data_IF_031656125076
#
_entry.id   IF_031656125076
#
_cell.length_a   1.000
_cell.length_b   1.000
_cell.length_c   1.000
_cell.angle_alpha   90.00
_cell.angle_beta   90.00
_cell.angle_gamma   90.00
#
_symmetry.space_group_name_H-M   'P 1'
#
loop_
_entity.id
_entity.type
_entity.pdbx_description
1 polymer ?
#
# COMPACT_ATOMS: atom_id res chain seq x y z
N UNK A 1 -2.59 3.62 16.36
CA UNK A 1 -1.27 3.60 15.43
C UNK A 1 -2.16 2.81 14.05
N UNK A 2 -1.74 3.11 13.25
CA UNK A 2 -1.66 2.48 11.93
C UNK A 2 0.07 1.84 11.47
N UNK A 3 0.22 0.39 11.19
CA UNK A 3 0.80 -0.36 10.18
C UNK A 3 0.73 -0.78 9.07
N UNK A 4 1.32 -0.41 8.09
CA UNK A 4 1.50 -1.24 6.66
C UNK A 4 2.51 -2.32 6.65
N UNK A 5 2.21 -3.12 6.27
CA UNK A 5 3.36 -3.94 5.60
C UNK A 5 3.28 -3.70 4.09
N UNK A 6 4.35 -3.62 3.04
CA UNK A 6 4.34 -3.53 1.83
C UNK A 6 4.73 -4.44 1.72
N UNK A 7 5.38 -5.89 1.98
CA UNK A 7 6.03 -6.73 1.24
C UNK A 7 7.92 -6.60 1.53
N UNK A 8 8.20 -7.63 0.98
CA UNK A 8 9.42 -7.64 0.82
C UNK A 8 10.97 -6.90 2.22
N UNK A 9 10.02 -7.21 3.62
CA UNK A 9 10.26 -6.50 4.58
C UNK A 9 10.38 -5.04 4.85
N UNK A 10 9.62 -4.46 3.94
CA UNK A 10 9.36 -3.11 4.55
C UNK A 10 7.93 -2.45 5.09
N UNK A 11 7.76 -2.07 5.78
CA UNK A 11 6.75 -1.63 7.26
C UNK A 11 6.84 0.16 7.43
N UNK A 12 5.68 0.49 7.32
CA UNK A 12 5.16 2.31 7.49
C UNK A 12 4.69 2.15 8.95
N UNK A 13 4.67 3.02 9.94
CA UNK A 13 3.69 3.28 10.72
C UNK A 13 3.23 4.94 10.93
N UNK A 14 2.05 4.94 11.16
CA UNK A 14 1.74 6.24 11.51
C UNK A 14 0.56 6.21 12.64
N UNK A 15 1.40 6.90 13.72
CA UNK A 15 1.13 7.47 15.28
C UNK A 15 0.73 9.03 15.58
N UNK A 16 0.00 8.77 16.37
CA UNK A 16 -1.05 9.85 17.34
C UNK A 16 -1.75 10.41 16.34
N UNK A 17 -2.60 9.49 15.43
CA UNK A 17 -3.83 9.50 14.84
C UNK A 17 -4.95 10.57 15.51
N UNK A 18 -5.78 11.08 15.37
CA UNK A 18 -7.24 11.34 15.77
C UNK A 18 -8.12 10.33 15.91
N UNK A 19 -8.20 9.75 14.90
CA UNK A 19 -9.00 8.60 14.39
C UNK A 19 -8.35 8.01 13.09
N UNK A 20 -9.23 6.76 12.66
CA UNK A 20 -8.64 6.09 11.75
C UNK A 20 -10.24 6.49 10.52
N UNK A 21 -9.39 6.26 9.14
CA UNK A 21 -10.29 6.14 7.80
C UNK A 21 -11.84 5.39 7.96
N UNK A 22 -12.52 5.54 7.67
CA UNK A 22 -13.77 4.48 7.34
C UNK A 22 -13.11 3.38 6.45
N UNK A 23 -13.68 2.40 6.67
CA UNK A 23 -13.05 1.20 6.01
C UNK A 23 -11.63 0.20 6.46
N UNK A 24 -11.06 1.22 7.28
CA UNK A 24 -9.75 0.70 7.73
C UNK A 24 -9.52 -0.31 8.95
N UNK A 25 -9.11 -1.54 8.96
CA UNK A 25 -9.25 -2.57 9.42
C UNK A 25 -8.00 -3.27 9.49
N UNK A 26 -7.72 -3.83 10.62
CA UNK A 26 -6.53 -4.73 11.01
C UNK A 26 -6.71 -6.00 9.80
N UNK A 27 -5.80 -6.30 8.49
CA UNK A 27 -6.15 -7.47 7.82
C UNK A 27 -6.54 -6.76 6.36
N UNK A 28 -7.06 -5.24 6.54
CA UNK A 28 -7.05 -5.17 5.41
C UNK A 28 -6.16 -4.33 3.94
N UNK A 29 -5.97 -4.60 2.64
CA UNK A 29 -5.45 -4.55 2.04
C UNK A 29 -6.07 -2.69 1.87
N UNK A 30 -4.76 -1.95 1.34
CA UNK A 30 -5.02 -0.33 0.97
C UNK A 30 -3.77 -0.11 -0.02
N UNK A 31 -4.58 0.75 -1.06
CA UNK A 31 -3.51 1.08 -2.22
C UNK A 31 -2.93 2.35 -1.59
N UNK A 32 -1.69 2.72 -2.28
CA UNK A 32 -0.83 3.82 -2.48
C UNK A 32 -1.87 4.72 -2.27
N UNK A 33 -1.90 6.35 -1.62
CA UNK A 33 -2.26 7.31 -1.70
C UNK A 33 -4.17 7.20 -0.96
N UNK A 34 -4.40 6.31 -0.78
CA UNK A 34 -5.18 5.53 0.36
C UNK A 34 -5.41 6.57 1.44
N UNK A 35 -6.32 7.37 1.94
CA UNK A 35 -6.67 7.88 3.19
C UNK A 35 -6.51 6.62 4.19
N UNK A 36 -5.72 6.53 5.13
CA UNK A 36 -5.63 5.37 6.46
C UNK A 36 -6.19 6.00 7.54
N UNK A 37 -6.36 7.42 7.97
CA UNK A 37 -6.08 7.69 9.13
C UNK A 37 -6.22 9.78 9.22
N UNK A 38 -6.48 10.63 9.99
CA UNK A 38 -6.50 11.57 10.11
C UNK A 38 -5.17 12.09 11.55
N UNK A 39 -4.35 12.75 11.56
CA UNK A 39 -3.56 13.48 12.15
C UNK A 39 -4.06 13.81 13.43
N UNK A 40 -3.41 13.82 14.63
CA UNK A 40 -3.88 14.58 16.11
C UNK A 40 -2.31 14.85 17.06
N UNK A 41 -3.07 14.30 18.42
CA UNK A 41 -2.03 14.86 19.59
C UNK A 41 -2.07 13.33 20.54
N UNK A 42 -2.79 12.18 19.81
CA UNK A 42 -2.82 11.16 20.59
C UNK A 42 -1.99 10.51 21.22
N UNK A 43 -1.68 9.59 22.30
CA UNK A 43 -0.73 9.52 23.30
C UNK A 43 0.61 10.20 23.68
N UNK A 44 1.90 9.54 23.36
CA UNK A 44 2.70 10.62 23.89
C UNK A 44 3.03 12.12 22.69
N UNK A 45 2.24 12.52 22.56
CA UNK A 45 2.38 14.01 21.98
C UNK A 45 2.13 15.23 22.79
N UNK A 46 2.99 15.96 22.12
CA UNK A 46 3.11 17.48 22.35
C UNK A 46 2.02 17.90 21.97
N UNK A 47 1.60 18.03 20.71
CA UNK A 47 0.78 19.27 20.03
C UNK A 47 0.59 18.09 18.55
N UNK A 48 -0.54 18.57 18.18
CA UNK A 48 -1.25 17.85 17.04
C UNK A 48 0.29 17.79 15.41
N UNK A 49 0.15 16.59 15.66
CA UNK A 49 1.66 16.14 14.20
C UNK A 49 1.38 14.61 13.95
N UNK A 50 1.83 14.07 12.79
CA UNK A 50 1.58 12.46 12.11
C UNK A 50 3.39 12.39 12.71
N UNK A 51 3.35 11.00 13.50
CA UNK A 51 4.56 10.70 13.76
C UNK A 51 4.29 9.48 12.72
N UNK A 52 5.14 9.44 11.75
CA UNK A 52 5.45 8.75 10.54
C UNK A 52 6.91 7.81 10.63
N UNK A 53 7.00 6.38 10.71
CA UNK A 53 8.01 5.69 10.82
C UNK A 53 8.41 4.86 9.64
N UNK A 54 9.32 4.74 8.45
CA UNK A 54 9.62 3.70 8.11
C UNK A 54 10.67 2.86 8.52
N UNK A 55 10.15 1.31 8.18
CA UNK A 55 11.32 0.30 8.81
C UNK A 55 11.44 -0.70 7.66
N UNK A 56 12.32 -1.34 7.74
CA UNK A 56 12.92 -2.39 6.67
C UNK A 56 13.78 -3.08 7.62
N UNK A 57 13.11 -4.95 7.73
CA UNK A 57 13.43 -5.61 8.50
C UNK A 57 13.56 -5.51 9.53
N UNK A 58 12.41 -4.67 10.09
CA UNK A 58 12.48 -4.30 11.38
C UNK A 58 12.93 -3.58 12.42
N UNK A 59 13.87 -3.02 11.68
CA UNK A 59 14.92 -1.79 11.84
C UNK A 59 14.11 -0.29 10.89
N UNK A 60 14.50 0.50 12.23
CA UNK A 60 13.68 1.80 11.44
C UNK A 60 14.80 2.55 10.84
N UNK A 61 14.43 3.28 9.60
CA UNK A 61 15.45 4.01 8.59
C UNK A 61 14.55 5.30 8.77
N UNK A 62 15.50 6.41 8.77
CA UNK A 62 15.61 7.58 7.74
C UNK A 62 14.50 7.98 6.80
N UNK A 63 13.67 8.37 6.21
CA UNK A 63 12.63 8.08 5.59
C UNK A 63 12.85 8.52 4.45
N UNK A 64 13.73 9.59 4.35
CA UNK A 64 13.84 10.34 3.38
C UNK A 64 15.26 9.89 2.79
N UNK A 65 16.13 8.83 3.01
CA UNK A 65 17.31 8.55 2.69
C UNK A 65 17.38 6.64 1.99
N UNK A 66 16.06 6.25 2.24
CA UNK A 66 15.70 5.18 2.09
C UNK A 66 15.36 4.79 0.28
N UNK A 67 15.68 4.62 -0.37
CA UNK A 67 15.63 4.13 -1.97
C UNK A 67 14.89 3.45 -2.23
N UNK A 68 13.55 3.78 -2.19
CA UNK A 68 12.06 3.34 -2.46
C UNK A 68 12.67 2.29 -3.95
N UNK A 69 11.94 0.83 -4.25
CA UNK A 69 11.88 0.30 -5.78
C UNK A 69 11.29 1.54 -6.17
N UNK A 70 11.02 2.08 -6.77
CA UNK A 70 10.74 3.54 -8.05
C UNK A 70 10.88 2.87 -9.59
N UNK A 71 9.96 2.10 -9.75
CA UNK A 71 10.45 1.89 -11.34
C UNK A 71 9.92 3.10 -12.19
N UNK A 72 10.53 3.80 -13.17
CA UNK A 72 10.44 4.81 -13.98
C UNK A 72 9.14 4.23 -14.90
N UNK A 73 8.37 5.42 -15.20
CA UNK A 73 7.15 4.94 -16.37
C UNK A 73 7.51 4.17 -16.67
N UNK A 74 6.74 3.45 -17.98
CA UNK A 74 6.94 2.71 -19.17
C UNK A 74 6.78 4.29 -19.98
N UNK A 75 8.11 4.43 -21.14
CA UNK A 75 7.98 5.74 -21.94
C UNK A 75 7.75 5.74 -22.88
N UNK A 76 6.58 6.98 -22.95
CA UNK A 76 5.63 7.42 -24.24
C UNK A 76 5.74 6.46 -25.37
N UNK A 77 6.90 6.33 -26.06
CA UNK A 77 7.11 5.64 -26.65
C UNK A 77 6.89 3.81 -27.37
N UNK A 78 6.97 3.45 -26.27
CA UNK A 78 6.65 2.28 -25.42
C UNK A 78 5.37 1.98 -24.97
N UNK A 79 4.80 3.29 -24.86
CA UNK A 79 3.07 3.00 -23.98
C UNK A 79 2.27 2.10 -24.55
N UNK A 80 2.00 2.35 -25.49
CA UNK A 80 1.15 1.55 -26.85
C UNK A 80 1.37 -0.22 -27.21
N UNK A 81 2.40 -0.39 -27.49
CA UNK A 81 3.29 -1.68 -27.59
C UNK A 81 2.91 -2.05 -25.67
N UNK A 82 3.20 -1.67 -25.11
CA UNK A 82 3.09 -2.13 -23.90
C UNK A 82 1.79 -2.66 -23.43
N UNK A 83 0.84 -1.75 -23.50
CA UNK A 83 -0.65 -2.25 -23.27
C UNK A 83 -1.05 -2.96 -24.09
N UNK A 84 -0.69 -3.12 -26.04
CA UNK A 84 -1.37 -4.34 -26.40
C UNK A 84 -0.67 -5.70 -25.66
N UNK A 85 0.63 -5.77 -25.11
CA UNK A 85 1.32 -6.75 -24.64
C UNK A 85 0.62 -7.03 -23.22
N UNK A 86 0.03 -6.11 -22.05
CA UNK A 86 -0.44 -6.14 -21.13
C UNK A 86 -1.61 -6.76 -21.46
N UNK A 87 -2.42 -6.37 -22.66
CA UNK A 87 -3.63 -7.28 -22.57
C UNK A 87 -4.25 -8.22 -23.31
N UNK A 88 -2.57 -8.99 -23.63
CA UNK A 88 -3.12 -10.62 -24.44
C UNK A 88 -2.01 -11.18 -23.06
N UNK A 89 -1.49 -10.64 -22.34
CA UNK A 89 -0.90 -11.30 -21.23
C UNK A 89 -1.93 -11.70 -19.99
N UNK A 90 -3.13 -10.54 -19.92
CA UNK A 90 -3.77 -10.65 -19.17
C UNK A 90 -5.32 -11.50 -19.47
N UNK A 91 -5.40 -11.80 -20.66
CA UNK A 91 -6.59 -12.52 -21.22
C UNK A 91 -6.37 -14.25 -21.10
N UNK A 92 -4.90 -14.23 -20.85
CA UNK A 92 -4.05 -15.43 -20.67
C UNK A 92 -4.42 -16.17 -19.15
N UNK A 93 -4.53 -15.52 -17.94
CA UNK A 93 -4.87 -15.39 -16.94
C UNK A 93 -5.92 -16.54 -16.42
N UNK A 94 -5.80 -17.40 -15.79
CA UNK A 94 -7.11 -17.39 -15.26
C UNK A 94 -7.88 -16.74 -14.31
N UNK A 95 -8.96 -16.60 -14.44
CA UNK A 95 -9.87 -16.24 -13.48
C UNK A 95 -9.70 -16.14 -11.89
N UNK A 96 -9.00 -14.38 -11.26
CA UNK A 96 -8.66 -15.30 -9.73
C UNK A 96 -9.41 -15.67 -8.68
N UNK A 97 -8.60 -16.14 -7.84
CA UNK A 97 -9.31 -16.91 -7.10
C UNK A 97 -10.30 -16.53 -5.69
N UNK A 98 -10.83 -15.14 -6.51
CA UNK A 98 -11.96 -14.58 -5.83
C UNK A 98 -12.65 -15.05 -6.75
N UNK A 99 -12.79 -15.14 -7.91
CA UNK A 99 -14.17 -15.38 -8.87
C UNK A 99 -14.01 -16.92 -9.01
N UNK A 100 -13.51 -17.62 -8.38
CA UNK A 100 -13.78 -19.22 -8.62
C UNK A 100 -14.54 -19.80 -7.29
N UNK A 101 -14.73 -18.82 -6.10
CA UNK A 101 -15.94 -19.36 -5.43
C UNK A 101 -17.32 -19.26 -5.52
N UNK A 102 -17.67 -18.60 -6.77
CA UNK A 102 -19.02 -18.07 -6.98
C UNK A 102 -19.69 -18.99 -7.85
N UNK A 103 -19.28 -19.89 -8.17
CA UNK A 103 -19.90 -21.24 -8.98
C UNK A 103 -20.53 -21.87 -8.13
N UNK A 104 -21.51 -21.59 -7.77
CA UNK A 104 -22.66 -22.85 -6.94
C UNK A 104 -22.41 -24.81 -7.55
N UNK A 105 -22.07 -25.49 -6.62
CA UNK A 105 -21.64 -26.65 -6.97
C UNK A 105 -23.26 -26.88 -7.39
N UNK A 106 -23.57 -27.80 -8.96
CA UNK A 106 -25.09 -28.29 -8.44
C UNK A 106 -25.03 -29.85 -8.16
#
# INVERSE_FOLDING_TARGET
LVKINHGNGYETRYAHLSRFAPGIRSGGRVKQGQVIGYSGDTGLATAPHLHYEMRQYGRPKDPRKVRLPSAPPVPARHMEAFRVLAEQRVSLLPPSAAEQESVPAN
#
